data_IF_256918720325
#
_entry.id   IF_256918720325
#
_cell.length_a   1.000
_cell.length_b   1.000
_cell.length_c   1.000
_cell.angle_alpha   90.00
_cell.angle_beta   90.00
_cell.angle_gamma   90.00
#
_symmetry.space_group_name_H-M   'P 1'
#
loop_
_entity.id
_entity.type
_entity.pdbx_description
1 polymer ?
#
# COMPACT_ATOMS: atom_id res chain seq x y z
N UNK A 1 -8.70 -10.55 1.60
CA UNK A 1 -7.89 -10.12 2.64
C UNK A 1 -7.12 -10.91 3.08
N UNK A 2 -6.97 -12.01 3.76
CA UNK A 2 -5.85 -12.94 4.10
C UNK A 2 -4.61 -13.29 2.97
N UNK A 3 -5.37 -13.39 2.52
CA UNK A 3 -4.04 -13.90 1.09
C UNK A 3 -3.02 -12.15 0.55
N UNK A 4 -3.63 -10.96 0.73
CA UNK A 4 -3.60 -9.50 0.76
C UNK A 4 -2.30 -9.48 1.69
N UNK A 5 -2.95 -10.03 3.16
CA UNK A 5 -1.39 -10.12 4.36
C UNK A 5 -0.12 -11.04 3.86
N UNK A 6 -1.04 -11.74 3.31
CA UNK A 6 0.53 -13.26 3.62
C UNK A 6 1.44 -12.42 2.38
N UNK A 7 0.60 -12.40 1.45
CA UNK A 7 1.70 -11.22 0.09
C UNK A 7 1.99 -10.15 0.75
N UNK A 8 1.33 -9.52 1.68
CA UNK A 8 1.93 -8.24 2.20
C UNK A 8 3.27 -8.33 2.88
N UNK A 9 3.80 -9.89 4.13
CA UNK A 9 4.69 -10.33 4.48
C UNK A 9 5.69 -10.48 3.79
N UNK A 10 5.30 -11.16 2.43
CA UNK A 10 6.54 -11.74 1.61
C UNK A 10 7.17 -10.20 1.18
N UNK A 11 6.20 -9.48 0.29
CA UNK A 11 6.59 -8.69 0.36
C UNK A 11 7.46 -7.03 0.97
N UNK A 12 7.02 -7.37 2.50
CA UNK A 12 8.20 -6.65 3.44
C UNK A 12 9.52 -7.12 3.58
N UNK A 13 9.93 -8.62 3.93
CA UNK A 13 10.70 -8.95 3.48
C UNK A 13 11.11 -8.92 2.82
N UNK A 14 11.36 -9.15 1.72
CA UNK A 14 11.82 -9.07 0.01
C UNK A 14 11.97 -7.41 -0.07
N UNK A 15 11.15 -6.51 0.40
CA UNK A 15 11.71 -5.52 -0.06
C UNK A 15 12.86 -4.71 1.26
N UNK A 16 12.71 -5.06 2.16
CA UNK A 16 14.03 -4.69 3.70
C UNK A 16 15.15 -6.02 3.05
N UNK A 17 14.99 -7.25 2.87
CA UNK A 17 16.50 -8.04 1.77
C UNK A 17 16.99 -7.40 0.54
N UNK A 18 16.47 -6.35 -0.02
CA UNK A 18 16.85 -5.30 -1.54
C UNK A 18 17.39 -4.28 -0.97
N UNK A 19 17.16 -3.51 0.11
CA UNK A 19 17.24 -2.18 0.84
C UNK A 19 18.89 -2.68 0.61
N UNK A 20 19.28 -3.74 2.04
CA UNK A 20 19.97 -4.38 3.25
C UNK A 20 21.10 -4.81 2.01
N UNK A 21 21.11 -5.94 0.88
CA UNK A 21 22.15 -5.92 0.18
C UNK A 21 21.96 -5.23 -0.89
N UNK A 22 21.09 -3.93 -1.30
CA UNK A 22 21.83 -2.91 -2.00
C UNK A 22 23.10 -1.76 -2.25
N UNK A 23 22.88 -1.29 -2.84
CA UNK A 23 24.19 -0.32 -2.50
C UNK A 23 23.49 1.13 -2.73
N UNK A 24 21.77 1.05 -2.86
CA UNK A 24 21.29 1.87 -1.97
C UNK A 24 21.10 3.56 -3.74
N UNK A 25 21.01 2.49 -4.82
CA UNK A 25 20.89 3.37 -6.37
C UNK A 25 19.24 2.69 -6.73
N UNK A 26 19.03 1.76 -6.13
CA UNK A 26 18.01 1.04 -6.23
C UNK A 26 16.48 1.52 -5.70
N UNK A 27 16.71 2.92 -5.53
CA UNK A 27 15.76 3.86 -4.49
C UNK A 27 14.98 5.06 -5.10
N UNK A 28 13.60 4.87 -4.95
CA UNK A 28 13.23 6.37 -4.85
C UNK A 28 12.43 6.93 -3.83
N UNK A 29 12.11 8.20 -3.62
CA UNK A 29 12.26 8.53 -2.36
C UNK A 29 11.10 8.51 -2.05
N UNK A 30 10.82 8.12 -0.41
CA UNK A 30 9.13 7.84 -0.16
C UNK A 30 8.40 9.27 0.35
N UNK A 31 8.37 10.23 -0.06
CA UNK A 31 7.80 11.59 -0.50
C UNK A 31 7.21 11.32 -2.14
N UNK A 32 7.96 10.99 -2.64
CA UNK A 32 7.47 10.26 -4.14
C UNK A 32 6.72 9.25 -4.35
N UNK A 33 6.99 8.14 -3.47
CA UNK A 33 5.87 7.22 -3.29
C UNK A 33 4.39 7.34 -2.56
N UNK A 34 4.75 8.60 -1.29
CA UNK A 34 3.54 9.27 -0.86
C UNK A 34 2.38 9.68 -1.59
N UNK A 35 2.83 10.57 -2.65
CA UNK A 35 2.70 12.11 -3.19
C UNK A 35 2.35 10.73 -4.71
N UNK A 36 2.46 9.67 -5.26
CA UNK A 36 1.71 8.86 -6.45
C UNK A 36 0.57 8.29 -5.34
N UNK A 37 0.74 8.10 -4.55
CA UNK A 37 -0.56 6.83 -3.58
C UNK A 37 -1.78 7.58 -2.95
N UNK A 38 -1.34 9.16 -2.83
CA UNK A 38 -2.25 10.35 -2.94
C UNK A 38 -2.77 10.60 -3.75
N UNK A 39 -1.81 10.52 -5.11
CA UNK A 39 -2.60 11.05 -6.27
C UNK A 39 -3.82 9.67 -7.11
N UNK A 40 -3.13 8.69 -6.90
CA UNK A 40 -4.30 7.33 -7.16
C UNK A 40 -5.14 6.94 -6.23
N UNK A 41 -4.93 7.76 -5.15
CA UNK A 41 -6.48 7.45 -4.31
C UNK A 41 -7.41 8.37 -4.25
N UNK A 42 -7.00 9.87 -4.92
CA UNK A 42 -7.71 10.58 -5.46
C UNK A 42 -8.78 10.19 -6.56
N UNK A 43 -8.27 9.32 -7.54
CA UNK A 43 -8.46 9.22 -9.15
C UNK A 43 -9.69 7.90 -9.01
N UNK A 44 -9.07 7.08 -7.50
CA UNK A 44 -10.02 6.27 -7.86
C UNK A 44 -11.61 6.35 -7.49
N UNK A 45 -12.72 5.56 -7.95
CA UNK A 45 -13.72 5.55 -8.19
C UNK A 45 -13.68 5.68 -6.76
N UNK A 46 -15.09 6.52 -6.15
CA UNK A 46 -15.74 6.64 -4.91
C UNK A 46 -16.23 4.76 -4.89
N UNK A 47 -16.79 4.23 -5.65
CA UNK A 47 -17.72 3.03 -5.50
C UNK A 47 -15.96 2.07 -4.56
N UNK A 48 -14.93 2.06 -5.49
CA UNK A 48 -13.74 1.35 -4.96
C UNK A 48 -12.78 1.93 -3.61
N UNK A 49 -13.06 2.98 -3.46
CA UNK A 49 -12.55 3.59 -2.18
C UNK A 49 -12.56 3.05 -0.84
N UNK A 50 -13.34 2.10 -0.63
CA UNK A 50 -13.14 1.36 0.34
C UNK A 50 -11.92 0.53 0.98
N UNK A 51 -11.31 0.51 -0.23
CA UNK A 51 -9.99 -0.02 0.36
C UNK A 51 -8.89 1.34 0.66
N UNK A 52 -9.02 1.98 0.17
CA UNK A 52 -8.61 4.09 0.74
C UNK A 52 -9.20 4.32 2.05
N UNK A 53 -10.45 4.16 2.49
CA UNK A 53 -10.77 4.17 3.47
C UNK A 53 -10.37 3.27 4.55
N UNK A 54 -9.47 2.27 4.38
CA UNK A 54 -8.85 0.67 5.45
C UNK A 54 -9.53 -0.30 5.42
N UNK A 55 -10.31 -0.17 3.95
CA UNK A 55 -10.90 -1.84 3.98
C UNK A 55 -12.09 -2.34 4.43
N UNK A 56 -12.35 -1.63 5.34
CA UNK A 56 -13.88 -1.55 5.85
C UNK A 56 -15.12 -1.99 4.40
N UNK A 57 -15.01 -2.55 3.45
CA UNK A 57 -16.29 -3.15 3.23
C UNK A 57 -17.39 -3.17 3.63
N UNK A 58 -18.33 -2.28 3.61
CA UNK A 58 -19.66 -2.19 4.00
C UNK A 58 -20.45 -3.52 5.15
N UNK A 59 -19.80 -3.77 5.56
CA UNK A 59 -20.50 -4.38 7.11
C UNK A 59 -20.31 -4.05 8.62
N UNK A 60 -19.49 -2.63 8.50
CA UNK A 60 -19.18 -1.79 10.13
C UNK A 60 -20.60 -0.75 9.46
N UNK A 61 -21.68 -0.80 10.54
CA UNK A 61 -22.65 0.01 10.88
C UNK A 61 -21.49 1.59 11.18
N UNK A 62 -21.67 2.49 10.71
CA UNK A 62 -21.29 3.18 11.36
C UNK A 62 -21.74 4.01 12.63
N UNK A 63 -21.80 3.47 13.40
CA UNK A 63 -21.59 3.89 15.10
C UNK A 63 -20.37 4.11 15.83
#
# INVERSE_FOLDING_TARGET
>A
CIERNGLGAIKAVSAAALALRGDGTHFVSLDNCVSAMASTGRDMSEKYKETALGGLAVSVPNC
#
